data_IF_343772100100
#
_entry.id   IF_343772100100
#
_cell.length_a   1.000
_cell.length_b   1.000
_cell.length_c   1.000
_cell.angle_alpha   90.00
_cell.angle_beta   90.00
_cell.angle_gamma   90.00
#
_symmetry.space_group_name_H-M   'P 1'
#
loop_
_entity.id
_entity.type
_entity.pdbx_description
1 polymer ?
#
# COMPACT_ATOMS: atom_id res chain seq x y z
N UNK A 1 -17.77 -1.50 -31.18
CA UNK A 1 -17.35 -0.20 -30.12
C UNK A 1 -17.95 -0.53 -29.04
N UNK A 2 -17.77 -0.65 -27.47
CA UNK A 2 -18.54 -0.74 -26.53
C UNK A 2 -18.90 0.54 -25.72
N UNK A 3 -20.39 1.04 -25.90
CA UNK A 3 -20.98 2.93 -25.68
C UNK A 3 -20.94 2.93 -24.52
N UNK A 4 -20.47 2.51 -23.18
CA UNK A 4 -20.40 2.41 -22.30
C UNK A 4 -18.75 3.23 -21.90
N UNK A 5 -18.61 4.19 -21.22
CA UNK A 5 -17.72 4.40 -20.47
C UNK A 5 -17.46 3.59 -19.07
N UNK A 6 -16.76 3.41 -19.07
CA UNK A 6 -16.37 2.33 -17.75
C UNK A 6 -16.27 3.33 -16.64
N UNK A 7 -17.44 3.76 -16.33
CA UNK A 7 -17.27 4.49 -14.94
C UNK A 7 -17.07 3.48 -13.77
N UNK A 8 -15.87 3.55 -13.46
CA UNK A 8 -15.49 2.89 -11.98
C UNK A 8 -16.24 3.55 -11.11
N UNK A 9 -17.81 2.88 -10.77
CA UNK A 9 -18.55 3.44 -9.93
C UNK A 9 -17.72 3.93 -8.53
N UNK A 10 -17.74 4.71 -7.64
CA UNK A 10 -16.74 4.94 -6.20
C UNK A 10 -17.04 3.49 -5.31
N UNK A 11 -17.95 3.03 -5.35
CA UNK A 11 -17.90 1.87 -4.81
C UNK A 11 -16.61 0.39 -4.70
N UNK A 12 -16.41 0.52 -6.38
CA UNK A 12 -15.58 -0.18 -7.32
C UNK A 12 -14.18 0.24 -5.95
N UNK A 13 -13.81 1.38 -6.38
CA UNK A 13 -12.56 2.44 -6.40
C UNK A 13 -12.49 1.80 -4.47
N UNK A 14 -13.69 1.86 -4.03
CA UNK A 14 -13.11 1.89 -2.58
C UNK A 14 -12.96 0.30 -1.35
N UNK A 15 -13.60 -0.48 -2.48
CA UNK A 15 -13.61 -2.07 -2.39
C UNK A 15 -12.11 -2.06 -2.68
N UNK A 16 -11.50 -2.05 -4.04
CA UNK A 16 -9.91 -1.81 -4.60
C UNK A 16 -8.75 -1.50 -3.09
N UNK A 17 -9.76 -0.45 -2.67
CA UNK A 17 -8.45 0.20 -1.73
C UNK A 17 -8.38 -0.67 -0.44
N UNK A 18 -9.69 -0.93 -0.14
CA UNK A 18 -9.75 -1.71 1.08
C UNK A 18 -8.83 -3.06 0.69
N UNK A 19 -8.80 -3.86 -0.33
CA UNK A 19 -8.00 -5.00 -0.94
C UNK A 19 -6.32 -4.48 -0.56
N UNK A 20 -6.06 -3.58 -1.10
CA UNK A 20 -4.94 -3.14 -1.27
C UNK A 20 -4.36 -3.02 0.40
N UNK A 21 -4.86 -2.46 1.26
CA UNK A 21 -4.77 -2.24 2.60
C UNK A 21 -4.62 -3.37 3.52
N UNK A 22 -5.84 -4.25 2.62
CA UNK A 22 -5.75 -5.62 3.18
C UNK A 22 -4.41 -6.72 3.12
N UNK A 23 -4.12 -6.55 1.75
CA UNK A 23 -2.59 -7.31 1.58
C UNK A 23 -1.56 -6.40 1.92
N UNK A 24 -1.36 -5.25 1.65
CA UNK A 24 -0.49 -4.75 2.39
C UNK A 24 -0.40 -4.75 4.07
N UNK A 25 -1.11 -5.06 4.77
CA UNK A 25 -0.89 -5.34 6.32
C UNK A 25 -1.08 -6.08 6.53
N UNK A 26 -1.45 -7.70 6.00
CA UNK A 26 -0.71 -8.92 5.67
C UNK A 26 0.74 -9.24 5.47
N UNK A 27 1.00 -8.20 4.59
CA UNK A 27 2.46 -8.17 3.99
C UNK A 27 3.13 -8.05 5.12
N UNK A 28 2.73 -6.51 6.22
CA UNK A 28 3.66 -5.85 7.00
C UNK A 28 3.63 -6.68 7.88
N UNK A 29 2.81 -7.47 8.54
CA UNK A 29 2.28 -7.95 9.86
C UNK A 29 3.75 -9.25 9.72
N UNK A 30 3.23 -9.87 8.66
CA UNK A 30 4.56 -10.71 8.31
C UNK A 30 5.81 -10.11 8.22
N UNK A 31 6.17 -9.49 8.03
CA UNK A 31 7.18 -8.61 7.61
C UNK A 31 7.67 -8.70 9.03
N UNK A 32 6.99 -7.77 9.83
CA UNK A 32 7.19 -7.75 11.80
C UNK A 32 7.69 -9.20 12.33
N UNK A 33 6.82 -9.95 11.61
CA UNK A 33 7.13 -11.03 12.59
C UNK A 33 8.62 -12.17 12.10
N UNK A 34 8.98 -11.64 11.12
CA UNK A 34 10.26 -12.49 10.48
C UNK A 34 11.39 -11.70 10.91
N UNK A 35 10.99 -10.09 10.81
CA UNK A 35 12.24 -8.99 10.91
C UNK A 35 12.69 -8.31 12.24
N UNK A 36 13.15 -8.24 12.39
CA UNK A 36 13.64 -6.74 13.42
C UNK A 36 13.78 -5.67 13.01
N UNK A 37 13.70 -4.20 12.67
CA UNK A 37 14.07 -3.49 12.15
C UNK A 37 14.39 -2.61 12.58
N UNK A 38 15.58 -2.01 12.38
CA UNK A 38 16.75 -1.12 12.99
C UNK A 38 15.80 0.57 12.65
N UNK A 39 16.50 1.48 13.17
CA UNK A 39 15.54 2.82 13.85
C UNK A 39 15.84 3.24 11.62
N UNK A 40 16.23 3.02 10.88
CA UNK A 40 15.97 3.27 9.19
C UNK A 40 14.71 2.89 9.24
N UNK A 41 15.34 1.03 9.33
CA UNK A 41 13.54 0.09 8.52
C UNK A 41 12.61 0.92 9.43
N UNK A 42 12.33 1.14 10.78
CA UNK A 42 11.12 1.59 11.07
C UNK A 42 10.71 2.99 10.46
N UNK A 43 11.66 3.84 9.83
CA UNK A 43 11.55 5.23 9.41
C UNK A 43 10.85 4.88 7.89
N UNK A 44 11.14 3.66 7.27
CA UNK A 44 11.24 3.79 6.08
C UNK A 44 9.44 2.84 5.85
N UNK A 45 9.11 1.90 7.20
CA UNK A 45 7.69 1.26 7.85
C UNK A 45 6.92 2.61 7.88
N UNK A 46 7.26 3.92 8.49
CA UNK A 46 6.92 4.78 8.66
C UNK A 46 5.96 5.56 7.09
N UNK A 47 6.91 5.81 6.51
CA UNK A 47 6.81 6.46 4.75
C UNK A 47 6.06 5.54 4.18
N UNK A 48 5.63 3.69 4.43
CA UNK A 48 4.74 3.10 3.80
C UNK A 48 3.56 3.61 3.93
N UNK A 49 3.26 3.90 5.70
CA UNK A 49 1.99 4.60 6.28
C UNK A 49 1.36 5.81 5.54
N UNK A 50 2.78 6.71 5.30
CA UNK A 50 2.32 7.93 4.61
C UNK A 50 1.89 7.90 3.46
N UNK A 51 2.62 6.79 2.40
CA UNK A 51 2.07 6.48 1.37
C UNK A 51 0.71 6.46 1.23
N UNK A 52 0.32 5.59 1.82
CA UNK A 52 -0.62 4.60 1.91
C UNK A 52 -2.23 5.63 2.17
N UNK A 53 -1.50 6.63 3.48
CA UNK A 53 -2.46 7.75 3.58
C UNK A 53 -2.56 8.55 2.60
N UNK A 54 -1.45 9.18 1.78
CA UNK A 54 -1.76 10.28 1.02
C UNK A 54 -2.49 9.14 -0.28
N UNK A 55 -2.63 8.21 -0.39
CA UNK A 55 -3.23 7.18 -1.72
C UNK A 55 -4.46 7.32 -1.61
N UNK A 56 -5.20 7.03 0.32
CA UNK A 56 -6.49 7.12 0.94
C UNK A 56 -7.12 8.63 0.76
N UNK A 57 -6.03 9.74 0.82
CA UNK A 57 -6.80 10.83 0.75
C UNK A 57 -6.88 11.32 -1.03
N UNK A 58 -6.09 10.75 -1.81
CA UNK A 58 -5.79 11.03 -3.08
C UNK A 58 -7.79 10.38 -3.72
N UNK A 59 -8.12 8.88 -3.43
CA UNK A 59 -9.03 8.37 -3.62
C UNK A 59 -10.84 8.75 -2.87
N UNK A 60 -10.01 9.69 -2.22
CA UNK A 60 -11.08 9.44 -0.84
C UNK A 60 -11.82 10.98 -1.19
N UNK A 61 -10.68 12.19 -1.89
CA UNK A 61 -10.99 13.39 -2.49
C UNK A 61 -11.62 13.22 -4.19
N UNK A 62 -10.74 12.49 -4.19
CA UNK A 62 -11.09 12.05 -6.05
C UNK A 62 -12.28 11.31 -5.95
N UNK A 63 -12.43 10.46 -5.12
CA UNK A 63 -13.85 10.09 -5.34
C UNK A 63 -15.33 10.80 -4.37
N UNK A 64 -15.03 11.99 -3.62
CA UNK A 64 -16.14 12.55 -3.53
C UNK A 64 -16.08 13.29 -4.74
N UNK A 65 -15.25 13.87 -5.41
CA UNK A 65 -15.04 15.37 -6.41
C UNK A 65 -15.42 14.85 -7.45
N UNK A 66 -15.52 13.49 -7.53
CA UNK A 66 -16.05 12.54 -9.04
C UNK A 66 -17.48 12.88 -9.61
N UNK A 67 -18.56 13.54 -8.06
CA UNK A 67 -19.68 13.99 -9.22
C UNK A 67 -19.19 15.42 -10.33
N UNK A 68 -17.93 15.16 -10.38
CA UNK A 68 -17.28 16.43 -11.69
C UNK A 68 -16.54 15.85 -12.05
N UNK A 69 -16.90 15.55 -13.28
CA UNK A 69 -15.98 14.06 -14.32
C UNK A 69 -15.19 14.31 -14.89
N UNK A 70 -14.00 15.04 -14.09
CA UNK A 70 -12.87 15.45 -14.50
C UNK A 70 -11.19 14.86 -14.53
N UNK A 71 -11.53 14.03 -13.54
CA UNK A 71 -10.32 13.51 -12.73
C UNK A 71 -9.56 11.94 -13.43
N UNK A 72 -11.08 11.33 -13.80
CA UNK A 72 -11.12 10.00 -14.04
C UNK A 72 -10.52 9.17 -15.52
N UNK A 73 -10.81 10.53 -16.42
CA UNK A 73 -10.73 10.85 -17.64
C UNK A 73 -9.37 10.90 -18.29
N UNK A 74 -8.52 11.14 -17.06
CA UNK A 74 -7.27 11.26 -17.74
C UNK A 74 -5.89 10.36 -17.69
N UNK A 75 -5.60 10.06 -18.47
CA UNK A 75 -4.56 9.17 -18.88
C UNK A 75 -3.74 8.93 -17.88
N UNK A 76 -3.45 10.28 -17.15
CA UNK A 76 -2.84 10.74 -15.67
C UNK A 76 -3.56 9.58 -14.52
N UNK A 77 -4.82 9.87 -14.69
CA UNK A 77 -5.28 9.20 -13.45
C UNK A 77 -5.23 7.71 -12.98
N UNK A 78 -5.11 7.06 -14.09
CA UNK A 78 -5.05 5.52 -13.54
C UNK A 78 -3.35 5.26 -13.50
N UNK A 79 -2.61 5.72 -14.66
CA UNK A 79 -1.09 5.67 -13.83
C UNK A 79 -0.38 6.34 -12.80
N UNK A 80 -1.10 7.01 -12.38
CA UNK A 80 -1.14 7.76 -11.13
C UNK A 80 -1.34 7.01 -9.90
N UNK A 81 -2.63 6.31 -10.06
CA UNK A 81 -3.13 5.12 -8.74
C UNK A 81 -2.04 4.10 -8.82
N UNK A 82 -1.55 3.71 -10.00
CA UNK A 82 -0.91 2.30 -10.02
C UNK A 82 0.51 2.76 -9.30
N UNK A 83 1.01 4.09 -9.66
CA UNK A 83 2.20 4.57 -9.13
C UNK A 83 2.39 4.77 -7.91
N UNK A 84 0.87 5.38 -7.17
CA UNK A 84 1.06 5.37 -5.62
C UNK A 84 0.46 4.41 -4.94
N UNK A 85 -0.16 3.30 -5.90
CA UNK A 85 -0.09 2.12 -4.95
C UNK A 85 0.99 1.30 -4.82
N UNK A 86 1.90 1.28 -5.33
CA UNK A 86 3.44 0.93 -5.26
C UNK A 86 4.24 1.48 -4.85
N UNK A 87 3.97 2.56 -4.22
CA UNK A 87 5.14 3.37 -3.38
C UNK A 87 5.01 2.47 -2.12
N UNK A 88 4.08 2.18 -1.64
CA UNK A 88 4.01 1.74 -0.11
C UNK A 88 4.43 0.34 -0.23
N UNK A 89 4.67 -0.73 -1.39
CA UNK A 89 5.33 -1.92 -1.13
C UNK A 89 7.00 -1.33 -1.45
N UNK A 90 7.56 -0.57 -2.04
CA UNK A 90 8.62 -0.17 -2.24
C UNK A 90 9.49 0.36 -1.30
N UNK A 91 8.97 0.88 -0.43
CA UNK A 91 9.10 1.45 1.20
C UNK A 91 9.18 0.26 2.05
N UNK A 92 8.63 -0.66 1.74
CA UNK A 92 8.07 -2.12 2.75
C UNK A 92 9.72 -2.77 1.83
N UNK A 93 9.67 -2.81 0.90
CA UNK A 93 10.93 -3.69 0.62
C UNK A 93 12.58 -2.82 0.57
N UNK A 94 12.31 -1.97 0.57
CA UNK A 94 13.90 -1.22 1.29
C UNK A 94 13.87 -1.15 2.82
N UNK A 95 12.52 -1.36 3.24
CA UNK A 95 12.92 -1.17 4.52
C UNK A 95 13.01 -2.48 5.04
N UNK A 96 12.53 -4.14 4.79
CA UNK A 96 13.44 -5.36 4.41
C UNK A 96 15.01 -5.51 4.39
N UNK A 97 15.03 -4.80 2.93
CA UNK A 97 16.64 -4.75 2.44
C UNK A 97 17.74 -3.92 3.41
N UNK A 98 17.39 -3.07 3.81
CA UNK A 98 17.94 -1.97 4.19
C UNK A 98 18.36 -2.15 6.00
N UNK A 99 17.15 -1.86 6.31
CA UNK A 99 16.66 -2.00 8.04
C UNK A 99 16.13 -3.26 8.57
N UNK A 100 16.31 -4.45 7.80
CA UNK A 100 15.31 -5.82 8.24
C UNK A 100 16.33 -6.82 8.62
N UNK A 101 16.63 -6.81 9.87
CA UNK A 101 17.85 -7.83 10.65
C UNK A 101 16.82 -9.53 10.48
N UNK A 102 16.92 -10.27 9.96
CA UNK A 102 16.09 -11.56 10.10
C UNK A 102 16.50 -12.10 11.72
N UNK A 103 14.76 -12.34 12.22
CA UNK A 103 14.83 -13.14 13.61
C UNK A 103 15.28 -14.35 13.59
N UNK A 104 16.73 -14.72 14.75
CA UNK A 104 17.00 -15.77 14.98
C UNK A 104 15.78 -16.81 14.78
N UNK A 105 16.02 -17.72 13.67
CA UNK A 105 14.81 -18.89 14.36
C UNK A 105 14.83 -19.25 15.43
N UNK A 106 13.16 -19.55 16.07
CA UNK A 106 12.91 -19.97 17.64
C UNK A 106 13.05 -21.24 17.84
N UNK A 107 14.79 -21.68 17.53
CA UNK A 107 14.96 -22.81 18.08
C UNK A 107 14.37 -22.50 19.69
N UNK A 108 13.88 -23.52 19.86
CA UNK A 108 13.67 -24.07 21.42
C UNK A 108 15.14 -24.13 22.04
N UNK A 109 15.56 -24.08 22.73
CA UNK A 109 16.59 -24.39 23.27
C UNK A 109 15.73 -25.58 24.18
N UNK A 110 16.38 -27.49 23.48
CA UNK A 110 15.75 -28.00 24.16
C UNK A 110 16.51 -28.18 25.73
N UNK A 111 15.82 -28.33 26.70
CA UNK A 111 16.34 -27.95 28.00
C UNK A 111 16.97 -29.48 27.95
N UNK A 112 18.27 -29.34 28.09
CA UNK A 112 19.01 -30.40 28.62
C UNK A 112 18.68 -30.26 30.33
#
# INVERSE_FOLDING_TARGET
MNEFPVVFEPEFMTIYLLVIIGIFSTTLALSLEKYKFTIAGKALIGMCFISLFVLFVYIWVGGISSETNELILSPIGILSVLLFTTHPYIFLILAILLGGEKKPPHVSKLKK
#
